data_IF_729526650005
#
_entry.id   IF_729526650005
#
_cell.length_a   1.000
_cell.length_b   1.000
_cell.length_c   1.000
_cell.angle_alpha   90.00
_cell.angle_beta   90.00
_cell.angle_gamma   90.00
#
_symmetry.space_group_name_H-M   'P 1'
#
loop_
_entity.id
_entity.type
_entity.pdbx_description
1 polymer ?
#
# COMPACT_ATOMS: atom_id res chain seq x y z
N UNK A 1 -6.00 18.43 6.47
CA UNK A 1 -5.71 18.42 5.29
C UNK A 1 -5.84 16.92 4.66
N UNK A 2 -6.94 17.14 3.47
CA UNK A 2 -6.96 15.95 2.92
C UNK A 2 -5.73 14.50 2.65
N UNK A 3 -6.57 13.51 3.31
CA UNK A 3 -6.16 12.25 3.49
C UNK A 3 -6.18 11.42 2.12
N UNK A 4 -5.29 10.63 1.72
CA UNK A 4 -5.61 10.06 1.10
C UNK A 4 -5.17 8.99 1.00
N UNK A 5 -6.06 7.63 0.94
CA UNK A 5 -6.00 5.82 1.31
C UNK A 5 -5.87 5.19 -0.09
N UNK A 6 -5.25 4.42 -0.02
CA UNK A 6 -4.84 3.65 -1.64
C UNK A 6 -4.56 2.46 -0.99
N UNK A 7 -5.88 1.77 -1.25
CA UNK A 7 -6.16 0.28 0.16
C UNK A 7 -5.79 -1.00 -1.73
N UNK A 8 -5.61 -2.25 -1.53
CA UNK A 8 -5.70 -3.09 -2.00
C UNK A 8 -5.38 -4.70 -1.45
N UNK A 9 -5.31 -5.77 -1.69
CA UNK A 9 -5.46 -7.27 -0.98
C UNK A 9 -3.53 -7.19 -0.87
N UNK A 10 -3.66 -8.06 -0.13
CA UNK A 10 -2.37 -8.61 0.66
C UNK A 10 -2.39 -10.32 0.99
N UNK A 11 -1.84 -10.88 0.19
CA UNK A 11 -1.79 -12.29 -0.32
C UNK A 11 -0.52 -13.29 1.33
N UNK A 12 -0.87 -13.39 2.25
CA UNK A 12 -0.38 -14.40 3.20
C UNK A 12 0.26 -15.62 2.94
N UNK A 13 1.63 -16.07 3.44
CA UNK A 13 2.11 -17.05 2.74
C UNK A 13 3.03 -17.62 3.85
N UNK A 14 2.74 -19.05 4.54
CA UNK A 14 3.63 -19.83 4.99
C UNK A 14 4.47 -20.78 4.58
N UNK A 15 5.84 -20.37 3.76
CA UNK A 15 6.85 -20.90 3.23
C UNK A 15 5.93 -21.10 1.72
N UNK A 16 5.67 -22.47 0.98
CA UNK A 16 5.07 -21.72 -0.40
C UNK A 16 3.42 -22.20 0.07
N UNK A 17 3.00 -22.11 1.38
CA UNK A 17 1.29 -22.34 1.33
C UNK A 17 0.51 -21.06 1.57
N UNK A 18 -0.40 -20.33 0.72
CA UNK A 18 -0.90 -18.99 0.88
C UNK A 18 -1.93 -19.97 2.30
N UNK A 19 -1.56 -18.78 3.29
CA UNK A 19 -2.40 -18.55 4.52
C UNK A 19 -3.92 -17.95 4.35
N UNK A 20 -5.09 -18.74 4.21
CA UNK A 20 -6.26 -17.70 4.38
C UNK A 20 -7.14 -18.19 5.64
N UNK A 21 -6.42 -18.89 6.31
CA UNK A 21 -7.22 -18.59 8.00
C UNK A 21 -7.25 -17.17 8.25
N UNK A 22 -8.60 -16.65 9.00
CA UNK A 22 -9.22 -15.50 9.32
C UNK A 22 -8.48 -15.00 10.63
N UNK A 23 -8.40 -16.16 11.81
CA UNK A 23 -7.48 -15.94 12.49
C UNK A 23 -6.26 -15.23 12.29
N UNK A 24 -5.28 -15.61 11.73
CA UNK A 24 -3.74 -15.85 11.37
C UNK A 24 -4.09 -14.30 10.30
N UNK A 25 -4.93 -14.17 9.55
CA UNK A 25 -4.84 -13.05 8.57
C UNK A 25 -5.41 -11.58 9.68
N UNK A 26 -6.08 -12.14 10.84
CA UNK A 26 -6.57 -11.03 11.91
C UNK A 26 -5.39 -10.73 12.13
N UNK A 27 -4.82 -11.69 12.92
CA UNK A 27 -3.24 -11.37 13.87
C UNK A 27 -2.38 -10.40 13.06
N UNK A 28 -2.40 -10.35 11.76
CA UNK A 28 -1.55 -9.44 11.25
C UNK A 28 -1.49 -8.24 10.97
N UNK A 29 -2.84 -8.11 11.61
CA UNK A 29 -3.38 -6.36 11.20
C UNK A 29 -2.88 -5.23 12.45
N UNK A 30 -2.56 -3.89 11.86
CA UNK A 30 -1.20 -3.08 12.50
C UNK A 30 -0.17 -3.22 12.13
N UNK A 31 0.47 -4.04 11.54
CA UNK A 31 1.62 -4.28 11.26
C UNK A 31 2.12 -2.78 10.00
N UNK A 32 2.83 -2.77 10.08
CA UNK A 32 3.54 -1.60 9.34
C UNK A 32 4.64 -2.11 8.97
N UNK A 33 5.13 -1.25 7.43
CA UNK A 33 6.66 -1.14 7.17
C UNK A 33 6.92 0.01 6.94
N UNK A 34 7.47 1.15 8.05
CA UNK A 34 8.09 2.18 8.63
C UNK A 34 9.40 2.67 8.04
N UNK A 35 9.96 1.76 7.18
CA UNK A 35 11.89 1.74 7.06
C UNK A 35 11.98 1.97 5.91
N UNK A 36 10.69 2.49 4.97
CA UNK A 36 10.67 3.08 3.32
C UNK A 36 9.30 3.74 3.08
N UNK A 37 9.57 5.16 2.48
CA UNK A 37 8.64 6.07 2.23
C UNK A 37 8.28 6.40 1.02
N UNK A 38 6.85 5.90 0.24
CA UNK A 38 6.52 6.08 -1.02
C UNK A 38 7.13 7.40 -1.59
N UNK A 39 6.94 9.19 -0.65
CA UNK A 39 7.29 9.93 -1.46
C UNK A 39 8.49 10.38 -1.21
N UNK A 40 9.72 9.28 -0.74
CA UNK A 40 11.23 9.34 -1.18
C UNK A 40 11.84 9.26 -2.87
N UNK A 41 10.59 8.59 -3.03
CA UNK A 41 11.17 7.86 -4.41
C UNK A 41 9.96 7.85 -5.58
N UNK A 42 9.01 9.27 -5.08
CA UNK A 42 7.89 9.99 -6.58
C UNK A 42 8.77 10.83 -6.52
N UNK A 43 8.43 11.01 -8.41
CA UNK A 43 9.46 11.98 -9.00
C UNK A 43 10.69 11.13 -10.20
N UNK A 44 11.07 12.45 -11.13
CA UNK A 44 11.13 11.88 -12.47
C UNK A 44 10.83 12.34 -13.93
N UNK A 45 9.44 12.20 -14.20
CA UNK A 45 8.43 12.68 -14.93
C UNK A 45 8.11 13.59 -14.66
N UNK A 46 7.74 15.14 -15.34
CA UNK A 46 7.21 16.02 -15.13
C UNK A 46 5.91 16.22 -13.94
N UNK A 47 5.11 15.89 -14.39
CA UNK A 47 3.96 15.21 -13.69
C UNK A 47 3.89 14.72 -12.05
N UNK A 48 4.66 13.76 -12.13
CA UNK A 48 5.22 13.25 -10.98
C UNK A 48 6.14 14.39 -9.64
N UNK A 49 6.55 14.86 -10.44
CA UNK A 49 7.33 15.85 -9.66
C UNK A 49 6.48 16.87 -9.40
N UNK A 50 5.54 17.43 -10.14
CA UNK A 50 4.26 18.10 -9.66
C UNK A 50 3.46 18.11 -8.71
N UNK A 51 3.20 16.03 -8.91
CA UNK A 51 2.70 15.90 -7.24
C UNK A 51 3.13 15.30 -6.02
N UNK A 52 4.82 15.30 -6.23
CA UNK A 52 5.55 15.52 -5.51
C UNK A 52 5.74 16.36 -4.21
N UNK A 53 5.54 17.79 -5.18
CA UNK A 53 5.60 19.29 -4.37
C UNK A 53 4.32 19.08 -3.35
N UNK A 54 3.09 18.48 -3.76
CA UNK A 54 2.30 18.39 -3.08
C UNK A 54 1.69 17.75 -2.22
N UNK A 55 2.54 16.73 -2.01
CA UNK A 55 2.80 15.63 -0.89
C UNK A 55 3.04 15.81 -0.05
N UNK A 56 2.75 15.39 1.38
CA UNK A 56 4.00 15.31 2.62
C UNK A 56 4.44 14.19 2.97
N UNK A 57 5.84 14.41 3.08
CA UNK A 57 6.58 12.99 3.32
C UNK A 57 6.01 11.79 3.65
N UNK A 58 5.70 10.77 3.73
CA UNK A 58 5.28 9.71 4.40
C UNK A 58 5.11 8.57 3.21
N UNK A 59 3.68 7.87 3.22
CA UNK A 59 3.82 6.80 2.66
C UNK A 59 3.85 5.48 2.89
N UNK A 60 3.57 4.97 4.32
CA UNK A 60 4.59 3.57 4.93
C UNK A 60 3.09 2.51 4.50
N UNK A 61 3.77 1.68 4.37
CA UNK A 61 2.90 0.35 4.33
C UNK A 61 2.18 -0.05 5.14
N UNK A 62 1.03 0.14 4.99
CA UNK A 62 -0.01 -0.61 6.63
C UNK A 62 -0.42 -1.33 6.32
N UNK A 63 -1.05 -3.08 7.32
CA UNK A 63 -1.95 -3.81 7.05
C UNK A 63 -3.08 -3.95 7.87
N UNK A 64 -4.36 -4.18 7.31
CA UNK A 64 -5.65 -4.24 7.84
C UNK A 64 -6.04 -5.60 7.57
N UNK A 65 -7.05 -6.01 8.60
CA UNK A 65 -7.76 -7.21 8.32
C UNK A 65 -9.38 -6.85 7.45
N UNK A 66 -9.95 -7.16 7.08
CA UNK A 66 -11.20 -6.73 6.14
C UNK A 66 -12.07 -7.84 6.47
N UNK A 67 -12.87 -8.08 7.56
CA UNK A 67 -13.87 -8.96 8.03
C UNK A 67 -15.27 -9.23 6.86
N UNK A 68 -15.58 -10.45 7.09
CA UNK A 68 -16.56 -10.97 5.71
C UNK A 68 -16.03 -10.78 4.53
N UNK A 69 -14.51 -10.50 3.98
CA UNK A 69 -13.72 -10.72 2.64
C UNK A 69 -12.60 -11.62 3.08
N UNK A 70 -12.49 -11.88 4.41
CA UNK A 70 -11.36 -13.06 5.01
C UNK A 70 -10.21 -12.64 4.16
N UNK A 71 -9.65 -10.95 4.08
CA UNK A 71 -8.42 -11.01 3.27
C UNK A 71 -7.67 -9.52 4.10
N UNK A 72 -6.20 -9.92 3.96
CA UNK A 72 -5.48 -8.69 4.20
C UNK A 72 -5.04 -7.92 3.22
N UNK A 73 -5.47 -6.63 3.60
CA UNK A 73 -5.47 -5.10 3.26
C UNK A 73 -4.09 -4.76 2.90
N UNK A 74 -3.31 -4.38 2.11
CA UNK A 74 -2.08 -3.35 2.21
C UNK A 74 -3.27 -2.34 2.18
N UNK A 75 -2.47 -1.08 2.72
CA UNK A 75 -3.06 0.58 3.18
C UNK A 75 -1.50 1.45 2.93
N UNK A 76 -1.78 2.02 1.86
CA UNK A 76 -0.75 3.42 1.96
C UNK A 76 -1.34 4.85 1.89
N UNK A 77 -1.02 5.79 3.29
CA UNK A 77 -1.35 6.61 3.16
C UNK A 77 -0.65 7.99 3.00
N UNK A 78 -1.43 8.70 2.15
CA UNK A 78 -0.85 9.99 1.57
C UNK A 78 -1.50 11.58 2.05
N UNK A 79 -0.65 12.24 2.84
CA UNK A 79 -1.52 14.01 2.90
C UNK A 79 -1.03 14.59 1.90
N UNK A 80 -1.40 15.53 1.78
CA UNK A 80 -1.90 16.18 0.38
C UNK A 80 -2.23 18.35 1.37
N UNK A 81 -1.18 18.62 1.06
CA UNK A 81 -1.06 19.99 0.80
C UNK A 81 -3.15 20.90 0.39
N UNK A 82 -3.65 20.30 -0.60
CA UNK A 82 -4.39 20.59 -1.29
C UNK A 82 -5.21 19.54 -1.60
N UNK A 83 -6.62 19.55 -1.72
CA UNK A 83 -7.22 18.48 -3.24
C UNK A 83 -6.82 18.13 -4.25
N UNK A 84 -6.03 16.85 -4.60
CA UNK A 84 -5.62 16.11 -5.67
C UNK A 84 -6.77 16.41 -7.00
N UNK A 85 -6.41 16.58 -8.11
CA UNK A 85 -7.47 16.33 -9.39
C UNK A 85 -7.61 15.11 -9.99
N UNK A 86 -8.35 14.70 -10.61
CA UNK A 86 -8.47 13.08 -10.88
C UNK A 86 -7.23 12.36 -11.97
N UNK A 87 -6.71 13.77 -12.37
CA UNK A 87 -5.26 13.03 -12.97
C UNK A 87 -4.13 12.71 -11.82
N UNK A 88 -3.89 13.72 -10.90
CA UNK A 88 -3.25 13.38 -9.84
C UNK A 88 -2.95 12.20 -8.75
N UNK A 89 -4.43 11.94 -8.88
CA UNK A 89 -5.12 10.30 -8.03
C UNK A 89 -4.59 10.01 -8.99
N UNK A 90 -5.24 9.71 -10.24
CA UNK A 90 -4.73 8.55 -11.07
C UNK A 90 -2.79 7.99 -11.40
N UNK A 91 -2.44 9.47 -11.42
CA UNK A 91 -0.90 9.03 -11.60
C UNK A 91 -0.44 8.45 -10.02
N UNK A 92 -0.82 9.18 -8.66
CA UNK A 92 -0.91 8.58 -7.24
C UNK A 92 -1.21 6.57 -7.34
N UNK A 93 -2.47 6.15 -7.76
CA UNK A 93 -2.24 5.07 -7.54
C UNK A 93 -1.60 4.39 -8.32
N UNK A 94 -1.20 5.08 -9.89
CA UNK A 94 -0.36 3.89 -10.68
C UNK A 94 0.81 4.05 -10.18
N UNK A 95 1.26 5.19 -9.84
CA UNK A 95 2.95 5.40 -9.03
C UNK A 95 2.64 3.84 -7.46
N UNK A 96 1.77 3.88 -7.06
CA UNK A 96 1.30 3.27 -5.15
C UNK A 96 1.54 1.61 -5.87
N UNK A 97 0.59 1.06 -7.01
CA UNK A 97 0.26 -0.02 -7.34
C UNK A 97 2.52 0.02 -8.00
N UNK A 98 2.99 0.12 -8.53
CA UNK A 98 3.97 0.26 -9.07
C UNK A 98 5.61 -0.17 -8.03
N UNK A 99 5.40 0.78 -6.97
CA UNK A 99 5.96 0.61 -5.53
C UNK A 99 5.69 -0.76 -4.90
N UNK A 100 4.27 -1.39 -4.80
CA UNK A 100 4.03 -2.30 -4.47
C UNK A 100 4.40 -3.46 -4.81
N UNK A 101 4.69 -3.45 -6.36
CA UNK A 101 4.94 -4.70 -7.22
C UNK A 101 6.21 -5.20 -7.31
N UNK A 102 6.93 -4.28 -7.52
CA UNK A 102 8.44 -4.21 -7.72
C UNK A 102 9.26 -3.03 -7.22
N UNK A 103 8.87 -2.80 -5.95
CA UNK A 103 9.46 -1.43 -5.54
C UNK A 103 9.54 -1.83 -3.44
N UNK A 104 9.20 -1.32 -3.04
CA UNK A 104 8.75 -1.05 -1.63
C UNK A 104 8.09 -2.28 -0.95
N UNK A 105 7.32 -2.79 -2.01
CA UNK A 105 6.18 -4.25 -1.65
C UNK A 105 7.18 -5.27 -1.72
N UNK A 106 8.32 -5.36 -2.91
CA UNK A 106 9.20 -6.23 -2.69
C UNK A 106 10.31 -6.90 -1.65
N UNK A 107 10.78 -5.53 -1.40
CA UNK A 107 11.48 -5.51 0.20
C UNK A 107 10.80 -5.96 1.44
N UNK A 108 9.50 -5.24 1.39
CA UNK A 108 8.70 -5.74 2.07
C UNK A 108 8.17 -7.65 2.20
N UNK A 109 8.01 -7.93 1.14
CA UNK A 109 8.14 -9.22 0.89
C UNK A 109 9.11 -10.07 1.47
N UNK A 110 10.24 -9.71 0.71
CA UNK A 110 11.21 -10.78 1.43
C UNK A 110 11.72 -10.05 3.16
N UNK A 111 11.22 -9.50 3.76
CA UNK A 111 11.96 -8.72 5.03
C UNK A 111 9.97 -9.48 6.06
N UNK A 112 8.91 -9.62 5.20
CA UNK A 112 7.58 -10.16 6.40
C UNK A 112 7.72 -11.07 7.19
N UNK A 113 8.71 -12.06 6.57
CA UNK A 113 8.83 -13.76 7.26
C UNK A 113 9.53 -13.26 8.33
N UNK A 114 11.22 -12.71 9.00
CA UNK A 114 11.63 -12.24 9.74
C UNK A 114 11.51 -11.43 10.36
N UNK A 115 9.50 -10.41 10.37
CA UNK A 115 9.46 -9.55 11.54
C UNK A 115 8.12 -9.85 11.84
N UNK A 116 7.59 -11.12 11.20
CA UNK A 116 6.30 -11.43 11.41
C UNK A 116 5.79 -12.89 11.61
N UNK A 117 6.96 -13.66 10.75
CA UNK A 117 6.50 -15.52 10.78
C UNK A 117 5.92 -15.64 9.60
N UNK A 118 5.40 -14.61 8.80
CA UNK A 118 4.75 -15.04 7.44
C UNK A 118 5.56 -13.73 6.08
N UNK A 119 5.31 -14.78 4.76
CA UNK A 119 5.52 -14.12 3.87
C UNK A 119 4.71 -13.14 3.55
N UNK A 120 4.35 -11.69 3.08
CA UNK A 120 3.35 -10.91 2.68
C UNK A 120 3.38 -10.11 1.34
N UNK A 121 2.91 -10.27 0.44
CA UNK A 121 2.77 -10.25 -1.24
C UNK A 121 1.65 -8.95 -1.20
N UNK A 122 1.90 -7.55 -1.78
CA UNK A 122 1.05 -6.88 -1.74
C UNK A 122 0.43 -7.04 -3.30
N UNK A 123 -0.76 -7.40 -3.19
CA UNK A 123 -1.78 -7.83 -4.47
C UNK A 123 -1.71 -6.15 -5.31
N UNK A 124 -1.80 -6.39 -6.92
CA UNK A 124 -1.89 -5.24 -7.80
C UNK A 124 -2.82 -5.78 -8.79
N UNK A 125 -3.79 -4.48 -9.88
CA UNK A 125 -4.16 -5.61 -10.83
C UNK A 125 -3.66 -6.17 -11.80
N UNK A 126 -2.44 -6.82 -11.85
CA UNK A 126 -2.20 -7.82 -12.40
C UNK A 126 -3.02 -9.22 -11.73
N UNK A 127 -2.58 -8.98 -10.16
CA UNK A 127 -3.55 -10.13 -9.96
C UNK A 127 -4.76 -10.42 -10.01
N UNK A 128 -5.55 -9.42 -10.45
CA UNK A 128 -6.75 -9.32 -10.89
C UNK A 128 -7.93 -8.51 -9.49
N UNK A 129 -6.69 -7.83 -8.51
CA UNK A 129 -7.16 -6.71 -7.63
C UNK A 129 -7.34 -5.43 -8.00
N UNK A 130 -8.49 -4.96 -7.90
CA UNK A 130 -8.08 -3.36 -8.35
C UNK A 130 -8.01 -2.45 -6.84
N UNK A 131 -7.32 -1.69 -6.67
CA UNK A 131 -6.85 -0.78 -5.77
C UNK A 131 -8.20 0.45 -5.14
N UNK A 132 -8.33 0.73 -4.21
CA UNK A 132 -10.01 1.45 -3.54
C UNK A 132 -9.26 2.38 -3.05
N UNK A 133 -9.55 3.29 -3.71
CA UNK A 133 -8.93 5.17 -3.06
C UNK A 133 -9.84 5.82 -2.49
N UNK A 134 -9.93 5.61 -1.02
CA UNK A 134 -10.44 6.31 -0.31
C UNK A 134 -9.61 8.10 -0.42
N UNK A 135 -10.86 9.16 0.02
CA UNK A 135 -10.18 10.65 0.15
C UNK A 135 -10.92 10.72 1.55
N UNK A 136 -10.30 11.27 2.70
CA UNK A 136 -10.90 11.51 3.94
C UNK A 136 -10.83 13.21 4.06
N UNK A 137 -11.29 14.02 3.83
CA UNK A 137 -11.36 15.23 4.68
C UNK A 137 -12.01 15.56 6.43
N UNK A 138 -10.73 15.98 6.81
CA UNK A 138 -11.12 16.30 8.35
C UNK A 138 -11.54 17.91 8.51
#
# INVERSE_FOLDING_TARGET
MPRILIEGGAAVFNGDTQVTDPLVLRSLAGIEYDEERFTDYIGGPPEENELATVLDAGGTIKFDYRDGEDVLVAITEYRSHRPLSDAELRLLVEYTMGQWSDGIGENWTCESAGKCGYTIMCLTPGDGVVPVVKIVNE
#
